data_IF_596080697999
#
_entry.id   IF_596080697999
#
_cell.length_a   1.000
_cell.length_b   1.000
_cell.length_c   1.000
_cell.angle_alpha   90.00
_cell.angle_beta   90.00
_cell.angle_gamma   90.00
#
_symmetry.space_group_name_H-M   'P 1'
#
loop_
_entity.id
_entity.type
_entity.pdbx_description
1 polymer ?
#
# COMPACT_ATOMS: atom_id res chain seq x y z
N UNK A 1 -1.66 -12.26 9.70
CA UNK A 1 -0.61 -12.90 8.67
C UNK A 1 0.49 -12.75 8.02
N UNK A 2 0.29 -10.30 8.05
CA UNK A 2 1.42 -9.53 7.48
C UNK A 2 2.58 -10.00 8.22
N UNK A 3 2.45 -9.83 9.93
CA UNK A 3 3.60 -9.91 10.78
C UNK A 3 3.97 -11.54 11.57
N UNK A 4 3.11 -12.06 10.90
CA UNK A 4 3.46 -13.53 11.12
C UNK A 4 4.07 -13.75 9.95
N UNK A 5 3.97 -13.58 9.12
CA UNK A 5 4.75 -13.29 7.55
C UNK A 5 6.18 -13.24 7.34
N UNK A 6 6.27 -11.55 8.15
CA UNK A 6 7.33 -11.23 8.67
C UNK A 6 8.59 -12.08 9.07
N UNK A 7 7.56 -11.97 10.64
CA UNK A 7 8.42 -12.66 11.83
C UNK A 7 9.06 -13.89 11.29
N UNK A 8 8.44 -14.69 10.57
CA UNK A 8 9.22 -15.94 9.70
C UNK A 8 10.45 -15.38 9.04
N UNK A 9 10.38 -14.56 8.46
CA UNK A 9 11.82 -14.36 7.51
C UNK A 9 12.59 -13.54 8.73
N UNK A 10 12.54 -13.58 9.92
CA UNK A 10 13.28 -12.20 11.18
C UNK A 10 13.25 -10.79 11.00
N UNK A 11 12.11 -10.34 10.02
CA UNK A 11 11.75 -9.20 9.80
C UNK A 11 10.66 -8.17 11.00
N UNK A 12 11.12 -7.41 10.98
CA UNK A 12 9.83 -6.40 12.00
C UNK A 12 9.34 -5.15 10.58
N UNK A 13 8.66 -5.09 11.21
CA UNK A 13 7.07 -3.93 10.01
C UNK A 13 7.68 -2.54 11.23
N UNK A 14 7.73 -1.95 10.26
CA UNK A 14 7.51 -0.33 10.91
C UNK A 14 6.48 0.40 10.17
N UNK A 15 5.38 0.43 11.07
CA UNK A 15 4.02 1.09 10.96
C UNK A 15 3.93 2.43 10.69
N UNK A 16 5.12 2.59 10.89
CA UNK A 16 4.88 4.45 10.73
C UNK A 16 6.07 5.14 9.82
N UNK A 17 6.34 4.05 9.00
CA UNK A 17 6.99 4.15 7.44
C UNK A 17 6.20 3.34 6.62
N UNK A 18 5.23 1.98 7.06
CA UNK A 18 4.63 1.18 5.88
C UNK A 18 3.76 2.18 5.85
N UNK A 19 3.42 1.49 4.31
CA UNK A 19 1.82 2.40 3.71
C UNK A 19 1.35 1.15 3.12
N UNK A 20 0.19 1.19 3.02
CA UNK A 20 -0.69 0.30 2.03
C UNK A 20 -1.89 0.75 0.79
N UNK A 21 -1.26 -0.01 -0.44
CA UNK A 21 -2.17 0.63 -1.36
C UNK A 21 -3.17 -0.53 -1.74
N UNK A 22 -4.51 -0.30 -2.01
CA UNK A 22 -5.51 -1.32 -2.16
C UNK A 22 -5.66 -0.90 -4.10
N UNK A 23 -5.11 -2.16 -4.74
CA UNK A 23 -5.44 -1.45 -6.11
C UNK A 23 -7.29 -2.04 -6.71
N UNK A 24 -8.04 -1.04 -7.15
CA UNK A 24 -8.76 -0.80 -7.84
C UNK A 24 -8.83 -1.23 -8.98
N UNK A 25 -9.45 -2.94 -8.78
CA UNK A 25 -9.46 -3.96 -10.13
C UNK A 25 -10.83 -4.03 -10.86
N UNK A 26 -11.71 -3.61 -9.82
CA UNK A 26 -13.41 -4.00 -10.38
C UNK A 26 -14.21 -2.97 -9.80
N UNK A 27 -14.01 -1.39 -9.63
CA UNK A 27 -14.61 -0.89 -9.09
C UNK A 27 -16.41 -0.76 -8.58
N UNK A 28 -15.78 -1.05 -7.27
CA UNK A 28 -17.40 -1.31 -6.38
C UNK A 28 -16.77 -1.44 -4.97
N UNK A 29 -16.14 -0.46 -4.56
CA UNK A 29 -16.11 -0.37 -3.17
C UNK A 29 -15.78 1.07 -2.39
N UNK A 30 -17.11 2.18 -2.94
CA UNK A 30 -17.39 3.03 -2.62
C UNK A 30 -16.56 4.24 -0.59
N UNK A 31 -16.11 2.76 0.31
CA UNK A 31 -15.84 2.91 1.15
C UNK A 31 -14.43 3.16 0.96
N UNK A 32 -14.11 4.26 1.55
CA UNK A 32 -12.86 4.97 1.99
C UNK A 32 -12.26 4.06 3.44
N UNK A 33 -11.49 3.12 2.96
CA UNK A 33 -11.01 1.84 3.91
C UNK A 33 -9.71 2.90 4.19
N UNK A 34 -9.82 3.41 5.39
CA UNK A 34 -8.21 4.17 6.17
C UNK A 34 -7.12 3.39 6.36
N UNK A 35 -7.61 2.33 6.73
CA UNK A 35 -6.63 1.71 7.24
C UNK A 35 -6.97 -0.04 7.54
N UNK A 36 -5.72 -0.49 6.80
CA UNK A 36 -5.54 -2.16 6.78
C UNK A 36 -4.51 -2.89 7.90
N UNK A 37 -5.35 -3.54 9.28
CA UNK A 37 -5.06 -3.62 9.96
C UNK A 37 -4.17 -2.61 10.73
N UNK A 38 -2.59 -2.59 10.89
CA UNK A 38 -2.35 -1.25 11.65
C UNK A 38 -1.23 -0.20 10.44
N UNK A 39 -1.67 -0.70 9.00
CA UNK A 39 -1.03 0.43 8.40
C UNK A 39 -2.43 1.34 7.80
N UNK A 40 -1.94 2.35 7.30
CA UNK A 40 -2.28 3.38 6.73
C UNK A 40 -2.92 3.25 5.06
N UNK A 41 -3.79 3.10 4.80
CA UNK A 41 -3.94 3.24 3.40
C UNK A 41 -4.11 4.45 2.83
N UNK A 42 -3.09 4.53 1.41
CA UNK A 42 -2.30 5.10 0.52
C UNK A 42 -3.77 5.30 -0.81
N UNK A 43 -3.98 6.26 -1.96
CA UNK A 43 -3.79 6.26 -3.02
C UNK A 43 -3.51 5.98 -3.61
N UNK A 44 -2.13 6.83 -3.78
CA UNK A 44 -1.15 6.52 -4.72
C UNK A 44 0.09 6.57 -3.77
N UNK A 45 1.54 6.09 -4.36
CA UNK A 45 2.94 6.32 -3.55
C UNK A 45 4.00 6.24 -4.89
N UNK A 46 4.99 6.75 -4.24
CA UNK A 46 6.13 7.08 -5.24
C UNK A 46 7.01 5.67 -4.62
N UNK A 47 7.30 4.84 -6.20
CA UNK A 47 8.46 4.22 -6.26
C UNK A 47 9.58 4.29 -7.45
N UNK A 48 10.68 4.22 -7.02
CA UNK A 48 11.95 4.43 -7.55
C UNK A 48 11.52 5.46 -8.41
N UNK A 49 10.95 6.90 -8.69
CA UNK A 49 10.63 7.98 -9.44
C UNK A 49 9.51 7.50 -10.16
N UNK A 50 8.56 6.72 -9.75
CA UNK A 50 7.31 7.06 -10.46
C UNK A 50 6.42 6.97 -9.77
N UNK A 51 5.32 7.97 -10.09
CA UNK A 51 4.21 7.93 -9.64
C UNK A 51 3.09 6.27 -9.73
N UNK A 52 3.24 5.65 -8.61
CA UNK A 52 2.03 4.57 -9.14
C UNK A 52 0.62 4.83 -8.20
N UNK A 53 -0.53 5.01 -9.02
CA UNK A 53 -1.75 4.89 -8.70
C UNK A 53 -2.93 3.83 -8.21
N UNK A 54 -3.47 3.47 -7.28
CA UNK A 54 -4.64 2.56 -7.29
C UNK A 54 -5.05 1.63 -8.61
N UNK A 55 -5.25 2.56 -9.66
CA UNK A 55 -5.53 1.69 -11.20
C UNK A 55 -4.73 1.41 -11.58
N UNK A 56 -3.45 1.19 -11.25
CA UNK A 56 -2.47 0.22 -11.84
C UNK A 56 -1.76 1.07 -13.28
N UNK A 57 -1.72 2.84 -12.94
CA UNK A 57 -1.02 3.34 -13.68
C UNK A 57 0.11 3.81 -13.13
N UNK A 58 1.39 4.00 -14.05
CA UNK A 58 2.40 4.43 -13.64
C UNK A 58 2.99 5.49 -14.27
N UNK A 59 3.31 6.78 -13.39
CA UNK A 59 3.63 7.82 -14.33
C UNK A 59 5.01 8.35 -13.89
N UNK A 60 5.75 8.72 -14.48
CA UNK A 60 7.31 9.22 -14.11
C UNK A 60 7.13 10.69 -12.96
N UNK A 61 7.61 10.33 -12.15
CA UNK A 61 7.61 11.75 -11.26
C UNK A 61 9.00 12.21 -11.86
N UNK A 62 9.07 13.66 -11.87
CA UNK A 62 10.31 14.58 -11.68
C UNK A 62 11.58 13.99 -10.87
#
# INVERSE_FOLDING_TARGET
ILEQHSAAYGLGINYNRTKVMIVDREHDNHRAIKSVGRCEVVQSFVYLGSLIDNSGNCENEI
#
